data_IF_219356782239
#
_entry.id   IF_219356782239
#
_cell.length_a   1.000
_cell.length_b   1.000
_cell.length_c   1.000
_cell.angle_alpha   90.00
_cell.angle_beta   90.00
_cell.angle_gamma   90.00
#
_symmetry.space_group_name_H-M   'P 1'
#
loop_
_entity.id
_entity.type
_entity.pdbx_description
1 polymer ?
#
# COMPACT_ATOMS: atom_id res chain seq x y z
N UNK A 1 -21.28 -10.66 -12.97
CA UNK A 1 -21.83 -9.55 -12.13
C UNK A 1 -22.98 -10.30 -11.55
N UNK A 2 -24.32 -10.78 -11.49
CA UNK A 2 -25.31 -11.40 -10.86
C UNK A 2 -24.75 -12.22 -9.44
N UNK A 3 -23.15 -12.72 -9.23
CA UNK A 3 -23.08 -13.44 -8.32
C UNK A 3 -22.40 -12.50 -7.10
N UNK A 4 -21.81 -11.48 -7.38
CA UNK A 4 -21.16 -10.54 -6.27
C UNK A 4 -22.40 -9.69 -5.86
N UNK A 5 -23.20 -9.07 -6.86
CA UNK A 5 -24.45 -8.29 -6.23
C UNK A 5 -25.50 -9.49 -5.22
N UNK A 6 -26.04 -10.47 -5.63
CA UNK A 6 -26.05 -11.50 -4.28
C UNK A 6 -25.43 -11.41 -3.10
N UNK A 7 -24.02 -11.77 -3.42
CA UNK A 7 -23.47 -11.92 -2.17
C UNK A 7 -23.37 -10.58 -1.34
N UNK A 8 -23.00 -9.67 -1.83
CA UNK A 8 -23.23 -8.12 -1.65
C UNK A 8 -25.16 -7.77 -0.85
N UNK A 9 -25.71 -7.73 -1.57
CA UNK A 9 -26.97 -8.11 -0.70
C UNK A 9 -27.63 -8.78 0.25
N UNK A 10 -27.01 -9.93 0.34
CA UNK A 10 -26.93 -11.00 1.35
C UNK A 10 -26.36 -10.52 2.60
N UNK A 11 -25.30 -9.97 2.11
CA UNK A 11 -24.08 -9.56 3.29
C UNK A 11 -24.52 -8.05 3.82
N UNK A 12 -25.82 -7.58 3.29
CA UNK A 12 -26.02 -5.98 3.80
C UNK A 12 -27.56 -6.30 4.48
N UNK A 13 -28.21 -7.25 4.14
CA UNK A 13 -29.49 -7.87 4.78
C UNK A 13 -29.35 -9.03 6.29
N UNK A 14 -28.24 -9.52 5.55
CA UNK A 14 -28.12 -10.69 7.15
C UNK A 14 -26.91 -10.62 7.87
N UNK A 15 -25.74 -10.24 7.21
CA UNK A 15 -24.67 -10.52 7.74
C UNK A 15 -23.81 -9.10 8.77
N UNK A 16 -25.16 -8.11 8.99
CA UNK A 16 -24.29 -6.97 10.05
C UNK A 16 -24.74 -7.30 11.48
N UNK A 17 -25.46 -8.23 11.78
CA UNK A 17 -25.82 -8.96 13.33
C UNK A 17 -26.60 -8.06 13.68
N UNK A 18 -27.22 -6.74 12.86
CA UNK A 18 -28.50 -5.83 13.38
C UNK A 18 -27.50 -5.07 14.25
N UNK A 19 -26.39 -4.48 13.87
CA UNK A 19 -25.67 -3.13 14.81
C UNK A 19 -25.07 -2.53 13.05
N UNK A 20 -25.63 -1.44 12.90
CA UNK A 20 -24.68 -0.39 12.00
C UNK A 20 -23.14 -0.24 11.97
N UNK A 21 -22.26 -0.45 13.45
CA UNK A 21 -21.08 -0.86 13.21
C UNK A 21 -20.28 -1.43 12.86
N UNK A 22 -21.26 -2.87 12.96
CA UNK A 22 -20.95 -4.21 12.22
C UNK A 22 -20.90 -4.13 11.14
N UNK A 23 -21.56 -3.34 10.23
CA UNK A 23 -21.92 -3.00 8.75
C UNK A 23 -20.86 -2.02 8.00
N UNK A 24 -20.32 -1.28 9.02
CA UNK A 24 -19.11 0.10 8.35
C UNK A 24 -18.13 -0.71 8.83
N UNK A 25 -17.71 -1.98 10.15
CA UNK A 25 -16.32 -2.67 9.80
C UNK A 25 -16.44 -4.03 8.64
N UNK A 26 -17.64 -4.12 8.16
CA UNK A 26 -17.73 -5.07 7.43
C UNK A 26 -17.50 -4.06 5.68
N UNK A 27 -18.36 -2.89 5.40
CA UNK A 27 -17.36 -2.05 4.31
C UNK A 27 -16.17 -2.33 3.99
N UNK A 28 -15.68 -1.67 5.24
CA UNK A 28 -13.76 -0.92 5.67
C UNK A 28 -13.22 -2.22 5.22
N UNK A 29 -13.67 -3.70 5.85
CA UNK A 29 -13.11 -4.92 5.42
C UNK A 29 -12.76 -5.16 4.17
N UNK A 30 -14.07 -5.36 3.38
CA UNK A 30 -14.22 -5.72 1.89
C UNK A 30 -13.49 -4.76 1.01
N UNK A 31 -13.33 -3.58 1.29
CA UNK A 31 -12.92 -2.50 0.50
C UNK A 31 -11.57 -2.75 0.72
N UNK A 32 -10.70 -2.85 1.89
CA UNK A 32 -9.37 -2.45 2.14
C UNK A 32 -8.93 -3.89 1.77
N UNK A 33 -9.62 -5.28 1.37
CA UNK A 33 -8.87 -6.32 0.80
C UNK A 33 -9.11 -5.89 -0.64
N UNK A 34 -9.86 -5.65 -1.41
CA UNK A 34 -9.95 -5.32 -2.42
C UNK A 34 -9.01 -4.62 -3.24
N UNK A 35 -8.86 -3.38 -2.09
CA UNK A 35 -7.53 -2.54 -2.67
C UNK A 35 -6.30 -3.35 -2.53
N UNK A 36 -5.92 -3.47 -1.07
CA UNK A 36 -4.98 -4.66 -1.12
C UNK A 36 -4.56 -5.30 -2.42
N UNK A 37 -5.44 -6.02 -3.14
CA UNK A 37 -5.35 -7.08 -4.22
C UNK A 37 -5.53 -6.04 -5.54
N UNK A 38 -5.94 -4.94 -5.47
CA UNK A 38 -5.39 -4.10 -6.51
C UNK A 38 -4.46 -3.81 -7.01
N UNK A 39 -4.14 -3.27 -5.66
CA UNK A 39 -2.85 -2.68 -5.67
C UNK A 39 -1.28 -3.61 -5.93
N UNK A 40 -1.70 -4.85 -5.68
CA UNK A 40 -0.70 -6.10 -6.03
C UNK A 40 -0.84 -6.54 -7.45
N UNK A 41 -2.09 -6.34 -7.90
CA UNK A 41 -2.00 -7.29 -8.83
C UNK A 41 -1.47 -6.37 -10.26
N UNK A 42 -1.99 -5.04 -10.19
CA UNK A 42 -2.00 -3.87 -11.05
C UNK A 42 -0.34 -3.73 -11.48
N UNK A 43 0.63 -3.77 -10.73
CA UNK A 43 1.69 -3.72 -10.84
C UNK A 43 2.41 -5.05 -11.42
N UNK A 44 1.70 -6.32 -11.07
CA UNK A 44 2.56 -7.77 -11.74
C UNK A 44 1.27 -7.62 -13.17
N UNK A 45 0.35 -6.92 -13.26
CA UNK A 45 -0.01 -7.14 -14.87
C UNK A 45 1.30 -6.38 -15.69
N UNK A 46 1.78 -5.54 -15.38
CA UNK A 46 2.48 -4.17 -16.01
C UNK A 46 3.98 -4.76 -15.22
N UNK A 47 4.19 -5.97 -15.28
CA UNK A 47 5.63 -6.45 -14.68
C UNK A 47 6.69 -6.37 -15.85
N UNK A 48 6.43 -5.72 -16.80
CA UNK A 48 7.67 -5.62 -17.95
C UNK A 48 8.08 -4.10 -17.79
N UNK A 49 6.74 -3.34 -17.45
CA UNK A 49 7.60 -1.91 -17.47
C UNK A 49 7.97 -1.92 -15.89
N UNK A 50 7.42 -2.52 -15.12
CA UNK A 50 8.25 -3.25 -13.45
C UNK A 50 9.79 -3.06 -13.51
N UNK A 51 9.83 -4.18 -14.66
CA UNK A 51 11.29 -4.82 -14.58
C UNK A 51 11.94 -3.57 -15.49
N UNK A 52 11.58 -2.92 -16.65
CA UNK A 52 11.89 -1.46 -16.81
C UNK A 52 12.54 -0.65 -15.81
N UNK A 53 11.30 0.25 -15.24
CA UNK A 53 11.98 0.94 -13.81
C UNK A 53 12.86 0.22 -13.10
N UNK A 54 13.04 -0.96 -12.66
CA UNK A 54 13.55 -1.73 -11.95
C UNK A 54 15.25 -1.84 -12.61
N UNK A 55 15.33 -1.95 -13.81
CA UNK A 55 16.70 -2.11 -14.44
C UNK A 55 17.44 -0.63 -14.27
N UNK A 56 16.54 0.70 -14.43
CA UNK A 56 16.81 1.86 -14.95
C UNK A 56 17.30 2.38 -12.94
N UNK A 57 16.92 2.07 -12.02
CA UNK A 57 17.11 2.24 -10.97
C UNK A 57 18.57 1.36 -10.53
N UNK A 58 18.83 -0.03 -11.10
CA UNK A 58 20.09 -0.51 -11.04
C UNK A 58 21.10 -0.15 -11.76
N UNK A 59 20.90 0.40 -12.90
CA UNK A 59 21.93 0.99 -13.83
C UNK A 59 22.25 2.75 -12.92
N UNK A 60 21.42 3.40 -12.64
CA UNK A 60 21.74 4.59 -11.44
C UNK A 60 22.41 4.39 -10.47
N UNK A 61 22.26 3.19 -9.79
CA UNK A 61 23.35 2.97 -8.38
C UNK A 61 24.63 2.57 -9.09
N UNK A 62 24.88 1.62 -10.20
CA UNK A 62 25.82 0.99 -11.01
C UNK A 62 26.79 2.39 -11.47
N UNK A 63 25.79 3.59 -11.60
CA UNK A 63 26.46 4.47 -12.58
C UNK A 63 27.07 5.83 -11.26
N UNK A 64 26.60 5.49 -10.58
CA UNK A 64 26.76 6.29 -8.92
C UNK A 64 28.54 6.06 -8.94
N UNK A 65 29.40 6.75 -9.38
CA UNK A 65 31.15 6.43 -9.00
C UNK A 65 31.19 7.68 -8.35
N UNK A 66 31.01 8.85 -8.22
CA UNK A 66 31.41 9.97 -7.44
C UNK A 66 30.49 10.30 -6.29
N UNK A 67 31.19 10.17 -5.00
CA UNK A 67 30.90 10.43 -3.73
C UNK A 67 29.47 11.20 -3.85
N UNK A 68 29.89 12.24 -3.84
CA UNK A 68 28.11 13.34 -4.42
C UNK A 68 27.32 12.95 -4.64
N UNK A 69 27.18 12.38 -5.70
CA UNK A 69 26.52 11.04 -6.22
C UNK A 69 25.95 10.05 -5.46
N UNK A 70 26.31 9.56 -5.04
CA UNK A 70 26.09 8.88 -4.41
C UNK A 70 25.46 9.08 -2.81
N UNK A 71 25.85 10.04 -2.04
CA UNK A 71 25.61 11.26 -0.85
C UNK A 71 23.87 11.77 -1.49
N UNK A 72 23.86 12.11 -2.34
CA UNK A 72 22.24 12.65 -2.71
C UNK A 72 21.55 11.44 -3.18
N UNK A 73 22.02 10.42 -3.95
CA UNK A 73 21.14 9.24 -3.72
C UNK A 73 20.62 8.71 -2.46
N UNK A 74 21.85 8.51 -1.26
CA UNK A 74 21.03 8.22 -0.24
C UNK A 74 20.49 8.83 0.67
N UNK A 75 20.53 9.84 0.61
CA UNK A 75 19.88 11.37 1.37
C UNK A 75 18.09 10.77 0.74
N UNK A 76 17.79 10.52 -0.03
CA UNK A 76 16.58 9.96 -0.49
C UNK A 76 16.06 8.93 -0.02
N UNK A 77 16.79 7.60 -0.47
CA UNK A 77 16.69 6.30 0.03
C UNK A 77 16.77 6.21 1.56
N UNK A 78 17.21 7.28 2.29
CA UNK A 78 17.07 7.79 3.91
C UNK A 78 16.16 7.99 4.76
N UNK A 79 14.93 8.77 3.32
CA UNK A 79 13.88 9.20 3.94
C UNK A 79 12.81 8.45 3.53
N UNK A 80 13.21 7.78 2.55
CA UNK A 80 12.31 6.44 1.91
C UNK A 80 12.06 5.51 2.95
N UNK A 81 13.55 4.94 3.47
CA UNK A 81 13.38 4.16 4.73
C UNK A 81 12.96 4.45 6.07
N UNK A 82 12.61 5.79 6.14
CA UNK A 82 11.70 6.51 7.42
C UNK A 82 10.95 6.30 7.31
N UNK A 83 9.87 6.57 6.22
CA UNK A 83 8.58 6.48 5.97
C UNK A 83 8.26 4.93 6.38
N UNK A 84 9.36 4.16 5.67
CA UNK A 84 8.59 2.80 5.45
C UNK A 84 8.79 2.60 7.13
N UNK A 85 9.67 2.22 7.64
CA UNK A 85 9.96 2.79 9.70
C UNK A 85 9.07 2.70 10.03
N UNK A 86 8.00 4.21 9.83
CA UNK A 86 7.12 4.72 10.73
C UNK A 86 5.96 4.03 10.04
N UNK A 87 5.75 4.11 9.18
CA UNK A 87 4.15 3.00 8.68
C UNK A 87 4.14 1.30 9.02
N UNK A 88 5.42 0.84 9.01
CA UNK A 88 5.06 -0.11 9.36
C UNK A 88 5.36 -0.53 11.07
N UNK A 89 6.08 0.70 11.57
CA UNK A 89 5.81 0.66 12.85
C UNK A 89 4.35 0.90 13.35
N UNK A 90 3.59 1.75 12.73
CA UNK A 90 2.35 2.57 13.17
C UNK A 90 0.99 1.01 12.68
N UNK A 91 1.49 0.34 11.37
CA UNK A 91 0.44 -0.77 11.21
C UNK A 91 0.92 -1.69 12.75
N UNK A 92 2.15 -1.97 12.88
CA UNK A 92 2.16 -3.64 13.88
C UNK A 92 1.11 -2.56 15.10
N UNK A 93 1.40 -1.68 15.42
CA UNK A 93 1.06 -1.44 16.79
C UNK A 93 -0.48 -1.37 16.88
N UNK A 94 -1.18 -0.99 15.27
CA UNK A 94 -2.38 -1.40 14.87
C UNK A 94 -3.12 -2.51 15.64
N UNK A 95 -2.51 -3.32 14.76
CA UNK A 95 -2.54 -4.77 14.73
C UNK A 95 -2.51 -5.69 16.05
N UNK A 96 -1.61 -5.05 16.66
CA UNK A 96 -1.04 -5.57 18.05
C UNK A 96 -2.50 -4.87 19.20
N UNK A 97 -2.77 -4.54 19.01
CA UNK A 97 -3.92 -3.22 19.44
C UNK A 97 -5.44 -3.51 19.34
N UNK A 98 -5.63 -4.24 18.36
CA UNK A 98 -7.09 -4.82 17.62
C UNK A 98 -6.92 -6.46 18.49
N UNK A 99 -5.43 -7.39 18.43
CA UNK A 99 -5.48 -8.36 19.13
C UNK A 99 -5.50 -8.42 20.16
N UNK A 100 -4.93 -7.56 20.89
CA UNK A 100 -5.23 -8.04 22.63
C UNK A 100 -6.80 -6.85 23.09
N UNK A 101 -6.69 -6.02 22.16
CA UNK A 101 -8.84 -5.69 22.75
C UNK A 101 -9.78 -6.63 22.37
N UNK A 102 -9.80 -7.79 21.52
CA UNK A 102 -10.43 -8.77 20.90
C UNK A 102 -9.82 -10.27 20.62
N UNK A 103 -9.13 -10.36 22.33
CA UNK A 103 -8.93 -11.99 22.10
C UNK A 103 -9.66 -12.94 22.34
N UNK A 104 -9.65 -13.91 21.87
CA UNK A 104 -10.33 -15.27 21.77
C UNK A 104 -11.40 -15.72 23.12
N UNK A 105 -12.52 -15.34 22.90
CA UNK A 105 -13.51 -15.53 24.26
C UNK A 105 -15.02 -15.01 23.57
N UNK A 106 -16.14 -15.79 24.87
CA UNK A 106 -17.47 -15.43 24.82
C UNK A 106 -17.55 -14.09 25.24
N UNK A 107 -18.46 -13.74 25.21
CA UNK A 107 -19.06 -12.26 25.50
C UNK A 107 -20.62 -12.62 25.28
N UNK A 108 -21.77 -12.07 26.10
CA UNK A 108 -22.99 -11.54 26.68
C UNK A 108 -23.19 -10.29 25.50
N UNK A 109 -23.80 -10.26 24.34
CA UNK A 109 -24.35 -9.29 23.38
C UNK A 109 -25.72 -9.01 23.30
N UNK A 110 -25.92 -7.71 23.98
CA UNK A 110 -27.78 -7.62 24.19
C UNK A 110 -28.08 -7.24 22.60
N UNK A 111 -28.86 -8.11 22.07
CA UNK A 111 -29.78 -7.90 21.23
C UNK A 111 -30.90 -7.97 21.23
N UNK A 112 -31.82 -6.85 20.67
CA UNK A 112 -33.09 -6.88 20.46
C UNK A 112 -33.65 -6.99 21.90
N UNK A 113 -33.29 -6.35 22.75
CA UNK A 113 -33.99 -6.97 24.32
C UNK A 113 -33.39 -8.01 24.89
N UNK A 114 -32.81 -9.22 24.25
CA UNK A 114 -32.70 -10.42 24.72
C UNK A 114 -30.83 -10.52 24.74
N UNK A 115 -29.85 -11.30 25.60
CA UNK A 115 -28.80 -11.48 26.06
C UNK A 115 -28.49 -12.37 25.11
N UNK A 116 -27.96 -12.57 24.00
CA UNK A 116 -26.96 -13.49 23.60
C UNK A 116 -25.56 -13.85 23.54
N UNK A 117 -25.23 -14.96 23.39
CA UNK A 117 -24.01 -15.40 23.76
C UNK A 117 -22.86 -15.31 22.78
N UNK A 118 -22.24 -14.71 22.39
CA UNK A 118 -21.36 -14.54 20.96
C UNK A 118 -20.10 -14.89 21.51
N UNK A 119 -19.05 -15.11 20.06
CA UNK A 119 -18.04 -15.57 20.16
C UNK A 119 -17.25 -14.11 19.71
N UNK A 120 -16.01 -13.97 20.46
CA UNK A 120 -15.17 -12.88 20.02
C UNK A 120 -14.54 -13.07 18.40
N UNK A 121 -14.78 -12.24 17.87
CA UNK A 121 -13.76 -12.39 15.97
C UNK A 121 -13.24 -10.91 16.29
N UNK A 122 -11.83 -11.28 16.10
CA UNK A 122 -10.87 -10.36 16.17
C UNK A 122 -10.92 -8.77 14.96
N UNK A 123 -11.69 -9.41 13.47
CA UNK A 123 -12.18 -8.66 12.57
C UNK A 123 -13.46 -8.86 12.26
N UNK A 124 -14.18 -8.47 11.98
CA UNK A 124 -15.68 -8.72 11.25
C UNK A 124 -17.00 -9.35 12.36
N UNK A 125 -17.67 -9.27 11.88
CA UNK A 125 -19.09 -9.36 12.64
C UNK A 125 -19.18 -10.69 13.62
N UNK A 126 -19.10 -10.19 15.13
CA UNK A 126 -19.58 -11.63 16.09
C UNK A 126 -20.38 -13.04 15.20
N UNK A 127 -21.55 -12.23 14.85
CA UNK A 127 -22.63 -13.30 14.36
C UNK A 127 -21.98 -14.90 13.51
N UNK A 128 -21.10 -13.84 12.45
CA UNK A 128 -20.18 -15.04 11.62
C UNK A 128 -19.61 -16.59 12.47
N UNK A 129 -19.54 -16.45 13.48
CA UNK A 129 -19.12 -17.72 14.27
C UNK A 129 -20.20 -17.96 15.39
N UNK A 130 -20.68 -19.10 14.82
CA UNK A 130 -21.69 -19.94 15.41
C UNK A 130 -21.58 -19.90 16.82
N UNK A 131 -22.14 -19.99 18.26
CA UNK A 131 -21.19 -20.44 19.43
C UNK A 131 -21.57 -22.40 19.55
N UNK A 132 -22.09 -23.20 18.56
CA UNK A 132 -22.56 -24.52 18.69
C UNK A 132 -21.07 -25.33 17.86
N UNK A 133 -20.26 -23.92 17.44
CA UNK A 133 -18.73 -24.50 16.72
C UNK A 133 -17.93 -25.38 17.64
N UNK A 134 -17.23 -26.37 17.53
CA UNK A 134 -15.99 -26.72 18.54
C UNK A 134 -15.39 -25.87 18.66
N UNK A 135 -14.71 -25.76 19.97
CA UNK A 135 -13.97 -24.70 20.47
C UNK A 135 -12.56 -25.13 19.63
N UNK A 136 -12.27 -25.90 18.71
CA UNK A 136 -10.69 -25.96 18.16
C UNK A 136 -11.02 -25.52 17.11
N UNK A 137 -11.95 -25.74 16.43
CA UNK A 137 -12.21 -25.07 14.98
C UNK A 137 -12.79 -23.75 14.98
N UNK A 138 -13.15 -23.20 16.11
CA UNK A 138 -13.33 -21.49 16.57
C UNK A 138 -11.75 -20.72 16.65
N UNK A 139 -10.45 -21.32 17.15
CA UNK A 139 -9.56 -21.03 17.52
C UNK A 139 -8.56 -21.18 16.16
N UNK A 140 -9.00 -22.29 15.58
CA UNK A 140 -8.28 -22.35 13.89
C UNK A 140 -9.06 -21.16 13.21
N UNK A 141 -10.22 -21.04 12.95
CA UNK A 141 -10.91 -19.85 12.19
C UNK A 141 -10.11 -18.71 12.64
N UNK A 142 -10.20 -18.41 14.46
CA UNK A 142 -10.02 -16.74 15.10
C UNK A 142 -8.00 -16.47 14.09
N UNK A 143 -7.09 -17.57 14.82
CA UNK A 143 -5.96 -17.32 13.75
C UNK A 143 -5.87 -17.70 12.51
N UNK A 144 -6.68 -17.99 11.64
CA UNK A 144 -6.88 -17.52 10.28
C UNK A 144 -6.89 -16.75 10.05
N UNK A 145 -8.28 -16.02 10.35
CA UNK A 145 -8.16 -14.35 10.34
C UNK A 145 -7.00 -13.56 10.40
N UNK A 146 -6.26 -13.58 12.08
CA UNK A 146 -5.37 -13.15 12.36
C UNK A 146 -4.07 -13.14 11.40
N UNK A 147 -3.87 -14.11 10.56
CA UNK A 147 -2.91 -14.55 9.39
C UNK A 147 -2.95 -13.89 8.25
N UNK A 148 -4.80 -13.68 7.81
CA UNK A 148 -5.20 -13.10 6.58
C UNK A 148 -4.97 -11.98 6.61
N UNK A 149 -5.36 -10.88 7.96
CA UNK A 149 -5.56 -9.87 8.39
C UNK A 149 -4.10 -9.53 8.63
N UNK A 150 -2.91 -9.80 8.60
CA UNK A 150 -1.53 -9.45 8.91
C UNK A 150 -1.25 -9.52 7.51
N UNK A 151 -1.12 -10.49 6.79
CA UNK A 151 -0.74 -10.55 5.33
C UNK A 151 -1.47 -9.12 4.42
N UNK A 152 -3.42 -9.19 4.95
CA UNK A 152 -3.56 -8.27 4.36
C UNK A 152 -3.11 -6.76 3.77
N UNK A 153 -2.85 -6.60 5.76
CA UNK A 153 -2.22 -4.72 6.27
C UNK A 153 -0.46 -5.02 4.98
N UNK A 154 -0.23 -5.71 5.50
CA UNK A 154 1.28 -5.90 4.87
C UNK A 154 1.47 -5.70 3.10
N UNK A 155 0.41 -6.40 2.70
CA UNK A 155 0.21 -6.28 1.09
C UNK A 155 -0.39 -4.72 0.59
N UNK A 156 -1.00 -4.23 1.92
CA UNK A 156 -1.43 -3.15 1.30
C UNK A 156 -0.68 -1.56 2.06
N UNK A 157 0.20 -1.70 2.92
CA UNK A 157 1.34 -0.94 3.26
C UNK A 157 2.21 -1.06 2.15
N UNK A 158 3.25 -2.17 2.35
CA UNK A 158 4.11 -2.58 1.73
C UNK A 158 3.61 -2.07 0.02
N UNK A 159 2.99 -1.71 -0.68
CA UNK A 159 2.76 -1.50 -2.35
C UNK A 159 3.15 -0.06 -1.99
N UNK A 160 2.08 1.11 -0.95
CA UNK A 160 2.97 2.28 -0.61
C UNK A 160 4.17 2.77 -0.41
N UNK A 161 4.60 1.89 0.45
CA UNK A 161 5.86 1.99 0.86
C UNK A 161 6.61 1.95 -0.58
N UNK A 162 6.60 0.77 -1.17
CA UNK A 162 7.04 0.78 -2.72
C UNK A 162 6.91 1.80 -3.23
N UNK A 163 5.90 2.53 -3.68
CA UNK A 163 5.39 3.26 -4.59
C UNK A 163 6.85 5.11 -4.09
N UNK A 164 6.53 5.09 -2.86
CA UNK A 164 6.96 6.17 -2.36
C UNK A 164 8.60 5.84 -2.76
N UNK A 165 8.86 4.94 -2.50
CA UNK A 165 10.73 4.27 -2.60
C UNK A 165 11.18 4.91 -3.82
N UNK A 166 10.29 4.31 -4.95
CA UNK A 166 10.25 4.75 -6.09
C UNK A 166 10.16 6.31 -7.04
N UNK A 167 9.55 7.20 -5.91
CA UNK A 167 9.36 8.06 -6.17
C UNK A 167 10.48 9.30 -5.73
N UNK A 168 11.13 8.32 -4.30
CA UNK A 168 12.39 9.27 -3.65
C UNK A 168 13.77 8.94 -4.21
N UNK A 169 13.68 7.78 -4.85
CA UNK A 169 14.76 7.59 -5.49
C UNK A 169 14.49 8.57 -6.95
N UNK A 170 13.53 8.77 -7.95
CA UNK A 170 13.16 9.36 -8.79
C UNK A 170 13.14 11.09 -8.82
N UNK A 171 13.31 11.73 -7.43
CA UNK A 171 13.34 13.13 -6.96
C UNK A 171 14.59 13.22 -7.01
N UNK A 172 15.69 11.93 -6.24
CA UNK A 172 17.07 12.34 -6.54
C UNK A 172 17.88 12.20 -7.61
N UNK A 173 17.13 11.30 -9.10
CA UNK A 173 17.88 11.46 -9.78
C UNK A 173 18.07 13.04 -10.31
N UNK A 174 16.47 13.54 -10.20
CA UNK A 174 16.31 14.81 -10.73
C UNK A 174 16.82 15.78 -10.06
N UNK A 175 17.19 15.85 -8.91
CA UNK A 175 17.99 16.65 -8.08
C UNK A 175 19.63 16.59 -9.28
N UNK A 176 19.87 15.24 -8.91
CA UNK A 176 21.42 14.77 -9.61
C UNK A 176 21.72 15.72 -11.04
N UNK A 177 20.20 15.26 -12.03
CA UNK A 177 20.38 16.16 -13.22
C UNK A 177 20.53 18.16 -12.87
N UNK A 178 19.85 18.36 -11.87
CA UNK A 178 19.98 19.41 -11.95
C UNK A 178 21.16 19.86 -10.97
N UNK A 179 22.07 19.56 -10.65
CA UNK A 179 23.25 19.53 -10.43
C UNK A 179 24.45 19.53 -11.53
N UNK A 180 23.66 18.45 -12.95
CA UNK A 180 24.93 18.72 -13.93
C UNK A 180 24.53 19.55 -14.80
N UNK A 181 23.42 20.45 -14.24
CA UNK A 181 23.16 21.52 -15.30
C UNK A 181 23.99 22.62 -14.68
N UNK A 182 23.75 22.63 -13.69
CA UNK A 182 24.73 23.94 -12.79
C UNK A 182 26.09 23.86 -13.35
N UNK A 183 26.74 22.88 -13.46
CA UNK A 183 28.33 22.61 -14.30
C UNK A 183 28.49 22.86 -15.31
N UNK A 184 27.36 23.22 -16.21
CA UNK A 184 27.11 23.64 -17.57
C UNK A 184 27.80 25.37 -17.55
N UNK A 185 29.18 25.64 -17.46
CA UNK A 185 29.41 26.81 -17.24
C UNK A 185 29.65 27.97 -18.78
N UNK A 186 29.16 28.82 -19.01
CA UNK A 186 29.71 29.28 -20.05
C UNK A 186 31.19 29.74 -20.63
N UNK A 187 32.08 29.15 -19.96
CA UNK A 187 33.79 29.46 -20.20
C UNK A 187 34.17 28.66 -20.25
N UNK A 188 33.53 27.58 -21.17
CA UNK A 188 33.97 25.94 -21.99
C UNK A 188 33.83 26.27 -23.32
N UNK A 189 34.52 25.36 -23.85
CA UNK A 189 34.25 25.26 -25.17
C UNK A 189 33.16 24.80 -26.08
N UNK A 190 32.65 25.47 -27.60
CA UNK A 190 31.44 25.79 -27.37
C UNK A 190 31.52 24.03 -27.54
N UNK A 191 31.87 22.86 -28.51
CA UNK A 191 31.96 21.51 -28.41
C UNK A 191 31.43 20.68 -27.05
N UNK A 192 32.08 21.66 -26.67
CA UNK A 192 32.08 20.43 -25.09
C UNK A 192 30.57 20.93 -24.24
N UNK A 193 30.26 22.56 -24.31
CA UNK A 193 29.17 23.15 -23.49
C UNK A 193 27.91 21.99 -24.70
N UNK A 194 28.15 22.04 -26.01
CA UNK A 194 26.85 21.04 -26.76
C UNK A 194 27.18 19.61 -26.09
N UNK A 195 28.07 18.76 -25.91
CA UNK A 195 28.71 17.36 -25.93
C UNK A 195 27.29 17.59 -24.42
N UNK A 196 27.79 18.34 -23.22
CA UNK A 196 27.17 18.42 -22.00
C UNK A 196 25.41 18.38 -21.99
N UNK A 197 25.63 19.21 -23.08
CA UNK A 197 24.16 19.48 -23.03
C UNK A 197 23.23 18.20 -23.61
N UNK A 198 23.65 17.98 -24.42
CA UNK A 198 23.14 16.69 -25.22
C UNK A 198 23.12 15.43 -24.46
N UNK A 199 24.16 14.89 -23.97
CA UNK A 199 24.00 14.32 -22.32
C UNK A 199 22.86 14.58 -21.15
N UNK A 200 22.70 15.65 -20.93
CA UNK A 200 21.87 16.03 -19.64
C UNK A 200 20.21 15.87 -20.96
N UNK A 201 20.21 16.67 -21.52
CA UNK A 201 18.67 16.21 -22.23
C UNK A 201 18.23 14.98 -22.83
N UNK A 202 19.59 14.12 -22.87
CA UNK A 202 19.30 12.40 -22.80
C UNK A 202 18.77 11.93 -21.86
N UNK A 203 19.85 11.88 -20.84
CA UNK A 203 19.16 11.50 -19.49
C UNK A 203 18.04 12.36 -18.77
N UNK A 204 17.40 13.35 -19.08
CA UNK A 204 15.99 14.11 -18.74
C UNK A 204 15.44 13.31 -19.56
N UNK A 205 15.12 13.15 -20.48
CA UNK A 205 14.33 12.24 -21.25
C UNK A 205 13.95 10.44 -21.13
N UNK A 206 15.39 10.15 -20.71
CA UNK A 206 15.37 8.57 -19.30
C UNK A 206 14.57 8.65 -18.88
N UNK A 207 14.73 9.75 -17.66
CA UNK A 207 13.92 9.91 -16.51
C UNK A 207 12.75 10.41 -16.41
N UNK A 208 12.35 10.98 -17.52
CA UNK A 208 10.47 10.97 -17.86
C UNK A 208 10.00 9.89 -18.31
N UNK A 209 10.82 9.57 -19.57
CA UNK A 209 10.28 7.52 -19.66
C UNK A 209 10.02 6.61 -18.29
N UNK A 210 10.83 6.61 -16.99
CA UNK A 210 10.32 6.63 -16.28
C UNK A 210 9.66 6.62 -15.30
N UNK A 211 9.62 8.16 -15.20
CA UNK A 211 8.08 8.79 -14.36
C UNK A 211 7.15 8.51 -14.79
N UNK A 212 6.66 8.40 -16.52
CA UNK A 212 5.70 8.10 -17.09
C UNK A 212 5.19 6.65 -17.43
N UNK A 213 6.18 6.19 -16.97
CA UNK A 213 6.63 4.43 -16.49
C UNK A 213 5.61 3.95 -15.41
N UNK A 214 5.82 4.89 -14.32
CA UNK A 214 5.80 4.96 -12.73
C UNK A 214 4.15 5.48 -12.94
N UNK A 215 3.72 6.48 -13.55
CA UNK A 215 2.47 7.30 -13.21
C UNK A 215 1.58 5.92 -14.45
N UNK A 216 2.22 5.58 -15.36
CA UNK A 216 1.22 4.32 -16.08
C UNK A 216 0.70 3.41 -14.81
N UNK A 217 1.78 2.68 -14.49
CA UNK A 217 1.37 1.74 -13.34
C UNK A 217 0.73 1.76 -12.16
N UNK A 218 1.22 2.97 -11.12
CA UNK A 218 0.73 3.57 -10.33
C UNK A 218 -0.89 3.88 -10.31
N UNK A 219 -1.13 4.86 -11.20
CA UNK A 219 -2.47 6.06 -11.55
C UNK A 219 -3.60 5.65 -10.96
N UNK A 220 -3.52 4.49 -11.70
CA UNK A 220 -5.57 3.56 -10.72
C UNK A 220 -5.12 2.96 -9.54
N UNK A 221 -4.17 2.36 -9.46
CA UNK A 221 -4.12 2.15 -7.80
C UNK A 221 -4.46 3.18 -6.79
N UNK A 222 -3.64 4.73 -7.08
CA UNK A 222 -3.89 5.27 -6.60
C UNK A 222 -4.88 6.45 -6.44
N UNK A 223 -5.65 6.17 -7.70
CA UNK A 223 -6.88 6.76 -7.83
C UNK A 223 -8.08 5.92 -6.95
N UNK A 224 -7.69 4.87 -7.04
CA UNK A 224 -8.98 4.01 -6.27
C UNK A 224 -8.53 3.68 -4.56
N UNK A 225 -7.24 4.21 -4.47
CA UNK A 225 -7.12 4.49 -2.61
C UNK A 225 -7.77 5.47 -2.52
N UNK A 226 -7.48 6.53 -2.92
CA UNK A 226 -8.15 7.93 -2.74
C UNK A 226 -9.72 7.99 -2.51
N UNK A 227 -9.90 7.55 -3.96
CA UNK A 227 -11.41 7.27 -3.70
C UNK A 227 -12.56 6.02 -2.39
N UNK A 228 -11.22 4.85 -2.20
CA UNK A 228 -11.42 4.10 -1.34
C UNK A 228 -11.66 4.86 0.59
N UNK A 229 -10.50 5.73 0.21
CA UNK A 229 -10.26 6.90 1.52
C UNK A 229 -11.49 7.99 1.93
N UNK A 230 -11.84 7.98 0.73
CA UNK A 230 -12.78 8.94 0.81
C UNK A 230 -14.25 9.00 0.92
N UNK A 231 -14.44 7.57 0.87
CA UNK A 231 -15.61 6.70 1.45
C UNK A 231 -15.59 6.28 2.69
N UNK A 232 -14.69 5.49 3.11
CA UNK A 232 -14.69 5.02 4.69
C UNK A 232 -14.71 6.51 5.27
N UNK A 233 -14.08 7.12 4.98
CA UNK A 233 -14.13 8.90 5.77
C UNK A 233 -15.49 9.18 6.33
N UNK A 234 -16.64 9.09 4.97
CA UNK A 234 -17.25 9.64 4.86
C UNK A 234 -18.32 9.00 5.83
N UNK A 235 -18.22 7.29 5.94
CA UNK A 235 -18.92 6.39 6.50
C UNK A 235 -18.60 6.11 7.80
N UNK A 236 -17.54 6.30 8.52
CA UNK A 236 -16.85 6.38 9.88
C UNK A 236 -17.76 7.66 10.35
#
# INVERSE_FOLDING_TARGET
>A
LSLSGFYIWNLSTVGYCGKILDLVEIITILSLSLLSVLKVLVPWFHSQKMYFVLNSIVEDWSRANNRKCHDIMMKFAYKGRLVCIFQLFITAFLIMRNILHKLPGIVNVVHSNTTIIARIVPYGPSCWVSTTMPIEYYKAYYTWICIHWFSASLAYIGIDIYIFGLGMHMCGQFELLSHDLDKITGDEKYEEQQRKLANFVKRHNHLLDVAETLEDVFNLPILAEVINNTIIISVS
#
